data_IF_458067035447
#
_entry.id   IF_458067035447
#
_cell.length_a   1.000
_cell.length_b   1.000
_cell.length_c   1.000
_cell.angle_alpha   90.00
_cell.angle_beta   90.00
_cell.angle_gamma   90.00
#
_symmetry.space_group_name_H-M   'P 1'
#
loop_
_entity.id
_entity.type
_entity.pdbx_description
1 polymer ?
#
# COMPACT_ATOMS: atom_id res chain seq x y z
N UNK A 1 -18.39 10.73 31.43
CA UNK A 1 -17.42 11.44 30.62
C UNK A 1 -17.12 10.69 29.57
N UNK A 2 -17.00 11.05 28.25
CA UNK A 2 -16.39 10.29 27.00
C UNK A 2 -14.85 11.05 26.78
N UNK A 3 -14.01 11.09 25.99
CA UNK A 3 -12.70 11.86 25.31
C UNK A 3 -13.11 12.98 25.07
N UNK A 4 -14.11 13.64 24.44
CA UNK A 4 -14.31 14.56 23.52
C UNK A 4 -15.21 15.96 25.13
N UNK A 5 -15.65 15.36 25.63
CA UNK A 5 -16.40 15.71 27.16
C UNK A 5 -15.13 16.00 27.78
N UNK A 6 -14.27 15.38 27.83
CA UNK A 6 -13.07 15.61 28.73
C UNK A 6 -12.29 16.82 28.29
N UNK A 7 -12.45 16.68 26.99
CA UNK A 7 -11.38 17.95 26.16
C UNK A 7 -12.25 19.34 25.83
N UNK A 8 -13.21 19.25 26.05
CA UNK A 8 -14.29 20.35 26.56
C UNK A 8 -13.83 20.77 27.68
N UNK A 9 -13.61 20.36 29.02
CA UNK A 9 -13.75 20.70 30.46
C UNK A 9 -12.06 20.68 30.19
N UNK A 10 -11.30 20.27 29.84
CA UNK A 10 -9.82 20.28 29.87
C UNK A 10 -9.76 21.99 28.69
N UNK A 11 -10.19 22.42 27.89
CA UNK A 11 -10.61 23.32 27.01
C UNK A 11 -10.75 24.84 28.07
N UNK A 12 -11.93 24.61 28.61
CA UNK A 12 -12.48 25.57 29.65
C UNK A 12 -11.50 25.36 30.88
N UNK A 13 -10.62 24.51 31.55
CA UNK A 13 -9.80 24.89 32.15
C UNK A 13 -8.61 25.80 31.63
N UNK A 14 -8.32 25.45 30.71
CA UNK A 14 -7.46 26.17 29.59
C UNK A 14 -7.54 27.59 29.50
N UNK A 15 -8.98 28.21 29.20
CA UNK A 15 -9.61 29.84 28.73
C UNK A 15 -9.65 30.04 30.54
N UNK A 16 -9.74 29.24 31.65
CA UNK A 16 -9.18 29.67 32.79
C UNK A 16 -7.73 30.09 33.33
N UNK A 17 -6.83 30.04 32.53
CA UNK A 17 -6.23 30.43 32.64
C UNK A 17 -5.04 28.80 33.71
N UNK A 18 -5.49 27.58 33.60
CA UNK A 18 -4.94 26.61 34.57
C UNK A 18 -3.91 26.38 33.56
N UNK A 19 -2.94 25.78 34.19
CA UNK A 19 -1.70 24.81 33.66
C UNK A 19 -2.16 23.49 33.64
N UNK A 20 -1.65 23.11 31.97
CA UNK A 20 -1.49 21.50 32.12
C UNK A 20 -1.59 20.63 33.20
N UNK A 21 -0.85 20.52 33.88
CA UNK A 21 -0.90 19.85 35.13
C UNK A 21 -2.40 19.94 35.85
N UNK A 22 -2.57 21.29 36.40
CA UNK A 22 -4.20 21.36 36.99
C UNK A 22 -5.15 21.31 36.36
N UNK A 23 -5.01 20.91 34.78
CA UNK A 23 -5.98 20.99 33.58
C UNK A 23 -5.97 19.62 34.02
N UNK A 24 -5.49 18.86 34.04
CA UNK A 24 -5.37 17.28 34.01
C UNK A 24 -5.68 16.56 35.44
N UNK A 25 -5.30 17.54 36.27
CA UNK A 25 -5.62 16.92 37.52
C UNK A 25 -7.55 17.58 37.69
N UNK A 26 -7.92 18.63 37.33
CA UNK A 26 -9.40 18.85 37.05
C UNK A 26 -10.32 18.05 36.53
N UNK A 27 -9.35 18.02 35.12
CA UNK A 27 -10.52 16.93 33.98
C UNK A 27 -10.63 15.88 34.73
N UNK A 28 -9.77 15.18 35.73
CA UNK A 28 -10.05 13.61 36.20
C UNK A 28 -10.37 13.55 37.41
N UNK A 29 -11.37 14.65 37.35
CA UNK A 29 -11.79 14.47 38.81
C UNK A 29 -13.37 13.75 38.36
N UNK A 30 -14.43 13.13 39.50
CA UNK A 30 -15.07 12.60 38.80
C UNK A 30 -14.91 10.96 38.37
N UNK A 31 -16.18 10.53 37.84
CA UNK A 31 -16.19 9.33 37.11
C UNK A 31 -16.31 9.14 35.33
N UNK A 32 -14.47 9.21 35.61
CA UNK A 32 -14.53 9.75 34.02
C UNK A 32 -13.92 8.36 33.52
N UNK A 33 -14.24 7.30 31.62
CA UNK A 33 -14.07 6.31 31.43
C UNK A 33 -13.07 6.81 30.75
N UNK A 34 -12.12 7.54 30.25
CA UNK A 34 -11.22 7.48 30.00
C UNK A 34 -10.06 8.42 30.55
N UNK A 35 -10.20 7.82 31.99
CA UNK A 35 -9.37 8.34 32.82
C UNK A 35 -7.73 8.27 32.44
N UNK A 36 -7.59 7.31 31.53
CA UNK A 36 -6.14 6.76 31.07
C UNK A 36 -5.71 7.66 30.39
N UNK A 37 -6.95 8.37 29.30
CA UNK A 37 -6.81 9.28 28.12
C UNK A 37 -6.30 10.84 28.66
N UNK A 38 -6.39 11.28 29.74
CA UNK A 38 -6.87 12.30 29.79
C UNK A 38 -5.32 13.19 29.94
N UNK A 39 -4.23 12.41 30.24
CA UNK A 39 -3.01 13.44 29.71
C UNK A 39 -2.93 13.92 28.75
N UNK A 40 -3.33 12.60 27.33
CA UNK A 40 -3.08 12.68 25.94
C UNK A 40 -3.95 13.87 25.08
N UNK A 41 -5.34 13.29 25.82
CA UNK A 41 -6.92 14.75 25.46
C UNK A 41 -5.72 15.77 25.83
N UNK A 42 -5.52 16.21 27.73
CA UNK A 42 -4.69 17.33 27.34
C UNK A 42 -3.72 18.39 26.38
N UNK A 43 -2.62 17.49 26.36
CA UNK A 43 -1.62 17.42 25.36
C UNK A 43 -2.69 17.86 23.62
N UNK A 44 -3.35 16.66 23.00
CA UNK A 44 -4.01 16.99 22.18
C UNK A 44 -4.81 18.62 22.47
N UNK A 45 -5.50 19.25 22.85
CA UNK A 45 -6.03 20.66 23.30
C UNK A 45 -5.46 21.81 23.74
N UNK A 46 -4.21 21.49 23.93
CA UNK A 46 -3.12 22.04 23.89
C UNK A 46 -2.48 22.70 22.64
N UNK A 47 -2.26 21.57 22.11
CA UNK A 47 -1.81 21.57 21.07
C UNK A 47 -2.82 22.23 19.95
N UNK A 48 -3.04 21.68 19.83
CA UNK A 48 -4.28 21.41 18.22
C UNK A 48 -5.32 21.53 18.50
N UNK A 49 -5.95 22.35 19.77
CA UNK A 49 -7.75 22.51 20.25
C UNK A 49 -8.56 24.07 19.07
N UNK A 50 -7.26 24.47 18.82
CA UNK A 50 -7.85 25.96 17.54
C UNK A 50 -7.12 26.93 18.47
N UNK A 51 -6.70 27.18 19.88
CA UNK A 51 -6.08 28.14 20.75
C UNK A 51 -6.51 28.96 21.55
N UNK A 52 -6.02 30.08 21.98
CA UNK A 52 -6.70 30.79 23.08
C UNK A 52 -7.75 31.75 22.96
N UNK A 53 -8.81 31.69 22.02
CA UNK A 53 -9.91 32.06 21.56
C UNK A 53 -10.99 30.96 21.37
N UNK A 54 -11.75 29.95 22.71
CA UNK A 54 -13.08 29.47 22.59
C UNK A 54 -12.86 27.93 22.07
N UNK A 55 -11.38 27.72 21.93
CA UNK A 55 -11.13 25.98 20.84
C UNK A 55 -12.15 25.88 20.01
N UNK A 56 -12.01 26.18 18.97
CA UNK A 56 -13.36 26.29 17.82
C UNK A 56 -12.90 24.90 17.53
N UNK A 57 -11.94 24.02 17.33
CA UNK A 57 -11.94 22.86 16.58
C UNK A 57 -12.87 22.30 17.37
N UNK A 58 -12.50 21.77 18.60
CA UNK A 58 -12.98 21.01 19.87
C UNK A 58 -14.72 21.37 19.85
N UNK A 59 -15.32 22.87 19.34
CA UNK A 59 -16.46 22.65 19.77
C UNK A 59 -17.29 22.10 18.24
N UNK A 60 -16.30 22.35 17.06
CA UNK A 60 -16.53 22.00 15.73
C UNK A 60 -17.21 20.20 16.10
N UNK A 61 -15.95 19.29 17.12
CA UNK A 61 -16.15 17.86 17.21
C UNK A 61 -17.37 17.67 17.85
N UNK A 62 -17.55 18.37 18.80
CA UNK A 62 -18.83 18.79 20.13
C UNK A 62 -20.08 18.63 19.05
N UNK A 63 -20.13 19.82 18.16
CA UNK A 63 -21.02 19.82 17.40
C UNK A 63 -21.43 18.44 16.40
N UNK A 64 -20.26 18.12 15.35
CA UNK A 64 -19.97 16.73 14.79
C UNK A 64 -20.23 15.61 15.37
N UNK A 65 -20.21 15.82 16.37
CA UNK A 65 -20.17 14.42 17.81
C UNK A 65 -21.97 13.94 17.67
N UNK A 66 -22.72 15.09 18.28
CA UNK A 66 -24.00 15.48 18.43
C UNK A 66 -25.05 15.28 16.99
N UNK A 67 -24.33 15.44 15.84
CA UNK A 67 -25.08 15.63 14.58
C UNK A 67 -25.11 14.13 14.18
N UNK A 68 -24.19 13.41 14.79
CA UNK A 68 -23.76 11.95 14.54
C UNK A 68 -24.16 10.89 15.08
N UNK A 69 -24.96 11.37 16.58
CA UNK A 69 -25.14 11.06 17.97
C UNK A 69 -24.15 9.84 18.13
N UNK A 70 -22.99 10.52 18.19
CA UNK A 70 -21.85 9.92 18.66
C UNK A 70 -21.43 9.33 19.93
N UNK A 71 -21.25 7.99 20.36
CA UNK A 71 -20.87 7.48 21.68
C UNK A 71 -19.90 6.34 22.00
N UNK A 72 -18.94 6.81 20.33
CA UNK A 72 -17.72 5.89 20.52
C UNK A 72 -16.49 6.71 21.39
N UNK A 73 -16.19 5.79 21.65
CA UNK A 73 -14.75 6.29 22.62
C UNK A 73 -13.13 5.82 21.64
N UNK A 74 -12.54 6.35 21.67
CA UNK A 74 -10.93 6.89 20.60
C UNK A 74 -10.10 5.61 21.24
N UNK A 75 -10.00 5.56 22.62
CA UNK A 75 -9.17 4.67 23.19
C UNK A 75 -7.60 5.21 23.31
N UNK A 76 -7.09 4.95 24.39
CA UNK A 76 -6.13 5.83 25.04
C UNK A 76 -4.86 5.58 23.96
N UNK A 77 -4.41 4.27 23.22
CA UNK A 77 -3.39 4.51 22.38
C UNK A 77 -3.06 5.28 21.33
N UNK A 78 -4.08 5.28 20.63
CA UNK A 78 -4.63 5.83 19.35
C UNK A 78 -4.55 7.32 20.09
N UNK A 79 -5.36 7.96 20.95
CA UNK A 79 -5.10 8.95 21.53
C UNK A 79 -4.03 9.93 21.48
N UNK A 80 -3.12 9.18 22.42
CA UNK A 80 -1.92 9.07 22.83
C UNK A 80 -1.04 9.25 21.40
N UNK A 81 -1.13 8.36 20.70
CA UNK A 81 -0.41 8.44 19.04
C UNK A 81 -0.92 9.64 17.95
N UNK A 82 -2.19 10.06 18.29
CA UNK A 82 -2.99 11.27 17.69
C UNK A 82 -2.20 12.73 18.52
N UNK A 83 -1.78 12.82 20.21
CA UNK A 83 -1.43 13.85 20.35
C UNK A 83 -0.21 14.11 20.45
N UNK A 84 0.78 12.79 20.00
CA UNK A 84 2.09 13.47 19.94
C UNK A 84 3.03 12.52 18.66
N UNK A 85 2.24 12.10 17.36
CA UNK A 85 2.66 11.99 15.78
C UNK A 85 3.21 13.28 16.07
N UNK A 86 4.64 13.23 15.74
CA UNK A 86 5.71 13.75 15.03
C UNK A 86 5.20 13.56 12.84
N UNK A 87 4.98 14.76 12.60
CA UNK A 87 4.98 14.74 10.68
C UNK A 87 6.51 14.89 10.46
N UNK A 88 7.45 15.43 11.14
CA UNK A 88 8.67 15.75 10.89
C UNK A 88 8.59 16.85 10.01
N UNK A 89 7.58 18.06 9.66
CA UNK A 89 7.42 19.14 9.41
C UNK A 89 7.48 20.41 9.75
N UNK A 90 8.85 20.91 9.29
CA UNK A 90 8.76 22.23 9.64
C UNK A 90 7.78 23.40 9.90
N UNK A 91 7.34 23.10 8.98
CA UNK A 91 5.91 24.14 9.00
C UNK A 91 4.51 24.57 9.29
N UNK A 92 4.35 22.99 9.30
CA UNK A 92 3.00 22.62 9.79
C UNK A 92 2.76 21.58 10.78
N UNK A 93 2.01 21.46 11.68
CA UNK A 93 1.82 21.20 13.00
C UNK A 93 0.23 19.79 12.94
N UNK A 94 -0.43 20.04 11.68
CA UNK A 94 -1.02 19.39 11.21
C UNK A 94 -2.04 19.09 12.22
N UNK A 95 -2.92 20.31 12.47
CA UNK A 95 -3.89 20.24 13.86
C UNK A 95 -5.39 19.79 12.80
N UNK A 96 -5.76 19.97 11.68
CA UNK A 96 -6.75 19.88 11.05
C UNK A 96 -7.02 18.04 10.68
N UNK A 97 -6.01 17.92 10.42
CA UNK A 97 -5.77 16.07 10.08
C UNK A 97 -5.55 15.62 11.52
N UNK A 98 -5.32 15.99 12.23
CA UNK A 98 -5.65 15.43 13.75
C UNK A 98 -7.40 15.41 13.91
N UNK A 99 -8.03 16.51 13.76
CA UNK A 99 -9.40 16.67 13.96
C UNK A 99 -10.33 16.17 13.14
N UNK A 100 -9.84 15.86 11.92
CA UNK A 100 -10.35 15.00 10.76
C UNK A 100 -10.30 13.63 11.43
N UNK A 101 -9.08 12.94 11.87
CA UNK A 101 -9.13 11.70 12.16
C UNK A 101 -9.81 11.74 13.56
N UNK A 102 -9.82 12.11 14.30
CA UNK A 102 -10.98 11.90 15.68
C UNK A 102 -12.37 12.04 14.96
N UNK A 103 -12.84 13.16 14.02
CA UNK A 103 -13.98 13.18 13.66
C UNK A 103 -14.35 11.92 12.80
N UNK A 104 -13.55 10.79 12.16
CA UNK A 104 -13.65 9.54 11.68
C UNK A 104 -13.61 8.59 12.52
N UNK A 105 -13.04 8.58 14.33
CA UNK A 105 -13.37 7.83 15.46
C UNK A 105 -14.92 8.21 15.90
N UNK A 106 -15.12 9.03 15.81
CA UNK A 106 -16.64 9.66 16.41
C UNK A 106 -18.19 9.04 15.57
N UNK A 107 -17.28 8.73 13.86
CA UNK A 107 -18.33 8.19 13.24
C UNK A 107 -18.02 6.96 12.77
N UNK A 108 -17.35 6.37 13.02
CA UNK A 108 -17.04 5.15 12.65
C UNK A 108 -18.37 3.83 12.46
N UNK A 109 -18.60 3.14 11.56
CA UNK A 109 -19.63 2.02 11.56
C UNK A 109 -18.88 0.70 12.40
N UNK A 110 -17.89 0.78 12.38
CA UNK A 110 -17.27 0.14 12.89
C UNK A 110 -16.14 0.41 14.59
N UNK A 111 -17.27 -0.84 15.58
CA UNK A 111 -17.02 -0.36 16.88
C UNK A 111 -16.60 -1.90 17.30
N UNK A 112 -15.67 -2.27 18.37
CA UNK A 112 -15.66 -2.96 19.41
C UNK A 112 -15.64 -2.61 20.79
N UNK A 113 -16.25 -3.65 22.04
CA UNK A 113 -16.43 -2.95 23.02
C UNK A 113 -16.54 -1.25 23.76
N UNK A 114 -17.85 -0.61 22.62
CA UNK A 114 -17.78 0.44 22.74
C UNK A 114 -16.33 1.50 22.08
N UNK A 115 -15.19 0.82 21.74
CA UNK A 115 -14.41 1.69 21.32
C UNK A 115 -14.27 1.69 19.72
N UNK A 116 -13.90 2.69 18.97
CA UNK A 116 -14.50 2.50 17.52
C UNK A 116 -12.96 2.40 16.89
N UNK A 117 -13.22 1.42 15.85
CA UNK A 117 -12.51 1.10 14.78
C UNK A 117 -11.75 0.66 13.39
N UNK A 118 -11.78 2.09 12.88
CA UNK A 118 -11.67 2.46 11.43
C UNK A 118 -10.28 3.05 11.41
N UNK A 119 -9.94 3.70 12.18
CA UNK A 119 -7.92 4.23 12.48
C UNK A 119 -7.63 3.27 13.31
N UNK A 120 -6.64 2.34 13.44
CA UNK A 120 -5.79 1.79 14.35
C UNK A 120 -4.46 2.76 14.62
N UNK A 121 -3.77 2.48 15.77
CA UNK A 121 -2.39 2.82 16.10
C UNK A 121 -1.64 2.80 15.28
N UNK A 122 -1.68 1.84 14.38
CA UNK A 122 -0.56 1.35 13.10
C UNK A 122 -1.15 2.65 11.99
N UNK A 123 -2.34 2.97 11.85
CA UNK A 123 -2.61 4.24 10.87
C UNK A 123 -2.22 5.06 10.35
N UNK A 124 -2.09 5.84 11.70
CA UNK A 124 -1.27 6.97 11.90
C UNK A 124 -0.21 7.02 11.45
N UNK A 125 0.83 6.50 11.71
CA UNK A 125 2.40 6.33 11.24
C UNK A 125 2.15 6.68 9.80
N UNK A 126 1.09 6.09 8.93
CA UNK A 126 1.50 5.79 7.67
C UNK A 126 1.20 7.30 6.76
N UNK A 127 1.22 8.26 7.51
CA UNK A 127 0.52 9.72 7.29
C UNK A 127 1.65 10.20 6.84
N UNK A 128 2.95 9.61 7.75
CA UNK A 128 3.84 10.52 7.27
C UNK A 128 5.01 10.00 6.47
N UNK A 129 4.51 8.73 5.69
CA UNK A 129 4.95 7.81 5.04
C UNK A 129 5.44 8.76 3.54
N UNK A 130 7.02 8.71 2.88
CA UNK A 130 6.75 9.65 1.66
C UNK A 130 6.30 9.62 0.65
N UNK A 131 5.30 8.23 0.54
CA UNK A 131 4.24 7.75 -0.89
C UNK A 131 2.36 9.07 -0.39
N UNK A 132 2.92 9.00 1.07
CA UNK A 132 1.68 9.49 1.38
C UNK A 132 1.29 11.30 1.51
N UNK A 133 2.81 11.63 2.51
CA UNK A 133 3.26 12.69 2.95
C UNK A 133 2.40 13.89 1.90
N UNK A 134 2.83 13.93 0.36
CA UNK A 134 2.69 15.12 -0.18
C UNK A 134 0.61 15.76 -0.10
N UNK A 135 -0.29 14.03 -0.29
CA UNK A 135 -1.30 14.53 -0.01
C UNK A 135 -1.76 14.57 1.67
N UNK A 136 -1.07 14.34 2.50
CA UNK A 136 -1.73 15.04 4.22
C UNK A 136 -1.48 16.34 3.75
N UNK A 137 -0.32 17.16 3.49
CA UNK A 137 -0.33 18.23 3.15
C UNK A 137 -0.99 19.18 2.68
N UNK A 138 -1.74 18.50 1.02
CA UNK A 138 -2.40 19.29 0.57
C UNK A 138 -4.16 19.24 1.14
N UNK A 139 -4.77 18.11 2.23
CA UNK A 139 -5.33 18.05 2.54
C UNK A 139 -5.34 18.98 3.67
N UNK A 140 -4.18 19.43 4.82
CA UNK A 140 -4.58 20.07 5.48
C UNK A 140 -4.49 21.37 5.06
N UNK A 141 -4.12 21.58 4.26
CA UNK A 141 -4.23 23.24 3.40
C UNK A 141 -5.58 23.53 3.24
N UNK A 142 -6.14 22.53 2.23
CA UNK A 142 -7.52 22.51 1.92
C UNK A 142 -8.63 22.59 3.04
N UNK A 143 -8.47 21.89 4.03
CA UNK A 143 -9.15 21.68 5.36
C UNK A 143 -8.97 23.65 5.71
N UNK A 144 -7.97 23.82 6.32
CA UNK A 144 -7.49 24.95 7.06
C UNK A 144 -8.20 26.37 5.91
N UNK A 145 -7.96 26.40 4.27
CA UNK A 145 -8.31 27.64 4.03
C UNK A 145 -9.95 27.48 3.97
N UNK A 146 -10.81 26.35 4.45
CA UNK A 146 -11.76 26.54 4.48
C UNK A 146 -12.55 27.01 5.98
N UNK A 147 -11.43 27.27 6.42
CA UNK A 147 -11.73 27.00 8.27
C UNK A 147 -11.70 28.99 8.42
N UNK A 148 -11.54 29.40 7.54
CA UNK A 148 -11.37 31.22 7.44
C UNK A 148 -13.13 31.68 7.17
N UNK A 149 -13.91 30.36 6.70
CA UNK A 149 -15.40 30.78 6.38
C UNK A 149 -15.93 30.12 6.76
N UNK A 150 -17.25 30.55 7.75
CA UNK A 150 -17.83 29.68 8.75
C UNK A 150 -18.30 28.29 8.48
N UNK A 151 -17.15 27.07 9.04
CA UNK A 151 -17.05 25.62 8.92
C UNK A 151 -18.92 25.42 9.50
N UNK A 152 -19.50 24.56 8.38
CA UNK A 152 -20.54 24.33 8.81
C UNK A 152 -20.01 22.40 8.92
N UNK A 153 -20.94 21.74 9.70
CA UNK A 153 -20.79 20.46 9.93
C UNK A 153 -21.20 19.84 8.57
N UNK A 154 -21.64 20.08 7.60
CA UNK A 154 -21.72 19.87 5.83
C UNK A 154 -20.47 19.86 5.31
N UNK A 155 -19.54 20.52 5.78
CA UNK A 155 -18.02 20.48 4.92
C UNK A 155 -16.47 19.92 5.50
N UNK A 156 -17.11 19.29 6.47
CA UNK A 156 -15.63 18.34 7.02
C UNK A 156 -16.26 17.42 6.23
N UNK A 157 -18.21 16.86 6.61
CA UNK A 157 -18.64 15.81 5.44
C UNK A 157 -18.30 15.89 3.72
N UNK A 158 -18.16 17.13 3.70
CA UNK A 158 -17.63 16.97 1.80
C UNK A 158 -16.69 16.36 1.79
N UNK A 159 -15.58 16.73 3.05
CA UNK A 159 -14.06 16.40 3.00
C UNK A 159 -14.20 14.88 3.32
N UNK A 160 -15.23 14.64 4.31
CA UNK A 160 -14.81 13.10 4.39
C UNK A 160 -16.10 12.24 3.22
N UNK A 161 -17.21 12.68 2.60
CA UNK A 161 -18.14 12.28 1.69
C UNK A 161 -17.64 12.52 0.64
N UNK A 162 -16.45 12.23 -0.19
CA UNK A 162 -16.27 11.34 -1.44
C UNK A 162 -16.99 10.65 -1.00
N UNK A 163 -18.41 10.13 -0.49
CA UNK A 163 -19.73 9.30 -0.68
C UNK A 163 -20.66 9.96 -0.84
N UNK A 164 -21.05 10.54 -1.59
CA UNK A 164 -22.20 10.78 -2.48
C UNK A 164 -23.00 9.73 -1.95
N UNK A 165 -23.98 9.33 -1.65
CA UNK A 165 -24.82 8.31 -1.68
C UNK A 165 -25.32 8.36 -2.99
N UNK A 166 -25.00 7.35 -3.57
CA UNK A 166 -25.87 6.69 -4.65
C UNK A 166 -26.86 5.71 -4.53
N UNK A 167 -27.73 5.85 -5.13
CA UNK A 167 -29.25 5.11 -5.40
C UNK A 167 -29.44 4.19 -6.59
N UNK A 168 -29.80 2.96 -6.16
CA UNK A 168 -30.58 2.28 -6.94
C UNK A 168 -31.79 2.07 -7.07
N UNK A 169 -32.83 1.91 -8.14
CA UNK A 169 -34.01 1.63 -8.17
C UNK A 169 -34.46 0.42 -8.91
N UNK A 170 -35.44 -0.17 -9.03
CA UNK A 170 -35.03 -1.44 -9.68
C UNK A 170 -36.43 -1.19 -10.95
N UNK A 171 -37.06 -0.34 -10.36
CA UNK A 171 -38.19 0.53 -11.85
C UNK A 171 -36.72 1.58 -12.92
N UNK A 172 -36.12 1.92 -12.14
CA UNK A 172 -35.31 2.43 -12.62
C UNK A 172 -33.70 2.14 -13.71
N UNK A 173 -33.93 0.49 -13.98
CA UNK A 173 -32.87 -0.48 -14.46
C UNK A 173 -31.96 -0.22 -13.88
N UNK A 174 -30.90 0.12 -14.28
CA UNK A 174 -29.14 -0.21 -14.25
C UNK A 174 -28.43 1.08 -13.78
N UNK A 175 -29.95 2.52 -13.48
CA UNK A 175 -29.45 3.41 -13.66
C UNK A 175 -28.75 4.17 -11.92
N UNK A 176 -27.73 4.52 -11.82
CA UNK A 176 -27.58 5.37 -10.52
C UNK A 176 -27.55 6.66 -10.57
N UNK A 177 -28.29 6.62 -9.02
CA UNK A 177 -28.55 8.22 -8.84
C UNK A 177 -28.24 8.61 -7.94
N UNK A 178 -27.70 10.23 -7.44
CA UNK A 178 -27.75 11.07 -6.62
C UNK A 178 -28.97 11.31 -5.83
N UNK A 179 -29.21 11.59 -4.40
CA UNK A 179 -29.81 11.99 -3.92
C UNK A 179 -29.56 13.83 -3.30
N UNK A 180 -30.05 14.18 -4.43
CA UNK A 180 -29.71 15.88 -4.31
C UNK A 180 -30.21 17.01 -3.27
N UNK A 181 -31.79 16.58 -2.91
CA UNK A 181 -32.59 17.40 -2.28
C UNK A 181 -33.54 16.65 -1.62
N UNK A 182 -33.77 17.14 -0.55
CA UNK A 182 -35.08 16.60 0.37
C UNK A 182 -35.72 17.11 0.84
N UNK A 183 -37.43 17.53 0.82
CA UNK A 183 -38.65 17.93 1.53
C UNK A 183 -39.48 17.41 2.28
N UNK A 184 -40.48 18.06 2.86
CA UNK A 184 -41.10 17.28 3.85
C UNK A 184 -42.14 15.86 3.18
N UNK A 185 -42.34 16.46 1.64
CA UNK A 185 -42.87 15.71 1.09
C UNK A 185 -42.27 14.90 0.10
N UNK A 186 -41.28 15.21 -0.56
CA UNK A 186 -40.48 13.93 -1.19
C UNK A 186 -39.40 14.06 -1.41
N UNK A 187 -38.06 12.86 -1.87
CA UNK A 187 -36.63 13.65 -1.96
C UNK A 187 -36.59 13.36 -3.73
N UNK A 188 -35.21 14.23 -3.99
CA UNK A 188 -35.11 14.21 -5.24
C UNK A 188 -33.48 13.45 -5.52
N UNK A 189 -33.85 13.08 -6.43
CA UNK A 189 -33.11 11.68 -6.86
C UNK A 189 -32.54 12.00 -8.39
N UNK A 190 -31.62 12.30 -8.66
CA UNK A 190 -30.76 13.01 -10.11
C UNK A 190 -29.65 12.15 -10.57
N UNK A 191 -30.29 11.27 -11.83
CA UNK A 191 -29.15 10.65 -12.77
C UNK A 191 -28.40 11.88 -13.71
N UNK A 192 -27.46 11.50 -13.99
CA UNK A 192 -26.58 11.94 -15.32
C UNK A 192 -26.08 11.06 -16.02
N UNK A 193 -26.96 11.09 -17.55
CA UNK A 193 -25.56 10.04 -18.37
C UNK A 193 -25.25 11.06 -18.86
N UNK A 194 -23.86 10.02 -20.26
CA UNK A 194 -23.16 10.56 -20.57
C UNK A 194 -23.33 12.09 -21.95
N UNK A 195 -24.23 11.11 -22.74
CA UNK A 195 -24.72 12.04 -23.55
C UNK A 195 -26.29 12.44 -23.87
N UNK A 196 -26.86 12.30 -22.44
CA UNK A 196 -28.82 13.10 -22.44
C UNK A 196 -28.91 13.53 -21.76
N UNK A 197 -29.50 14.46 -21.57
CA UNK A 197 -30.06 15.86 -20.63
C UNK A 197 -30.25 14.74 -19.08
N UNK A 198 -29.99 15.66 -17.88
CA UNK A 198 -30.33 14.88 -16.57
C UNK A 198 -31.94 14.70 -16.11
N UNK A 199 -31.67 13.37 -15.16
CA UNK A 199 -32.95 12.69 -15.43
C UNK A 199 -33.34 13.38 -13.88
N UNK A 200 -34.33 13.81 -13.73
CA UNK A 200 -34.84 14.03 -11.69
C UNK A 200 -35.99 13.45 -11.45
N UNK A 201 -35.88 12.76 -10.49
CA UNK A 201 -37.01 11.96 -9.99
C UNK A 201 -37.37 12.32 -8.59
N UNK A 202 -38.69 13.00 -8.50
CA UNK A 202 -39.03 13.26 -6.84
C UNK A 202 -39.95 11.62 -6.25
N UNK A 203 -39.02 11.55 -5.60
CA UNK A 203 -39.48 10.12 -4.82
C UNK A 203 -40.51 10.82 -3.70
N UNK A 204 -41.76 10.41 -3.29
CA UNK A 204 -42.50 10.11 -1.86
C UNK A 204 -41.45 9.79 -1.02
N UNK A 205 -41.52 9.96 0.03
CA UNK A 205 -40.88 9.85 1.39
C UNK A 205 -41.17 8.10 1.78
N UNK A 206 -42.73 7.73 1.40
CA UNK A 206 -43.20 6.45 1.68
C UNK A 206 -42.64 5.18 0.77
N UNK A 207 -41.80 6.01 -0.33
CA UNK A 207 -41.33 4.96 -1.45
C UNK A 207 -39.93 5.08 -1.19
N UNK A 208 -39.11 5.48 -0.66
CA UNK A 208 -37.67 5.66 -0.08
C UNK A 208 -37.09 4.13 0.40
N UNK A 209 -37.96 3.68 0.47
CA UNK A 209 -37.38 2.46 1.18
C UNK A 209 -36.93 1.55 0.41
N UNK A 210 -37.66 1.51 -0.89
CA UNK A 210 -37.48 0.73 -2.06
C UNK A 210 -36.44 0.95 -3.20
N UNK A 211 -35.85 2.46 -3.03
CA UNK A 211 -34.15 2.61 -3.00
C UNK A 211 -33.09 2.20 -2.51
N UNK A 212 -32.17 1.77 -3.20
CA UNK A 212 -30.92 1.31 -2.15
C UNK A 212 -29.60 1.94 -2.17
N UNK A 213 -28.88 2.00 -1.36
CA UNK A 213 -27.68 2.67 -1.82
C UNK A 213 -26.95 2.19 -2.56
N UNK A 214 -25.60 2.11 -3.33
CA UNK A 214 -24.84 1.77 -4.07
C UNK A 214 -23.39 2.24 -3.84
N UNK A 215 -22.72 1.01 -4.45
CA UNK A 215 -21.24 1.92 -4.31
C UNK A 215 -20.96 2.48 -6.23
N UNK A 216 -22.01 1.92 -6.72
CA UNK A 216 -21.74 2.25 -7.97
C UNK A 216 -21.82 3.74 -8.28
N UNK A 217 -21.08 4.44 -9.01
CA UNK A 217 -20.82 5.88 -9.57
C UNK A 217 -21.46 5.98 -10.97
N UNK A 218 -22.00 7.27 -10.98
CA UNK A 218 -22.38 7.58 -12.15
C UNK A 218 -21.53 7.80 -13.35
N UNK A 219 -22.11 7.65 -14.59
CA UNK A 219 -20.92 7.49 -15.53
C UNK A 219 -20.47 8.91 -15.99
N UNK A 220 -19.39 9.34 -15.75
CA UNK A 220 -18.72 9.79 -16.38
C UNK A 220 -17.99 10.07 -17.56
N UNK A 221 -18.47 10.97 -18.66
CA UNK A 221 -16.99 11.28 -19.77
C UNK A 221 -15.34 11.59 -19.02
N UNK A 222 -14.58 10.83 -19.64
CA UNK A 222 -13.03 11.17 -19.36
C UNK A 222 -13.03 12.10 -20.13
N UNK A 223 -12.00 13.63 -19.57
CA UNK A 223 -12.12 15.11 -19.56
C UNK A 223 -11.05 14.92 -21.34
N UNK A 224 -11.66 15.42 -22.40
CA UNK A 224 -10.70 14.99 -23.32
C UNK A 224 -9.17 15.61 -23.32
N UNK A 225 -9.01 16.07 -22.61
CA UNK A 225 -7.83 16.26 -22.83
C UNK A 225 -6.77 15.27 -21.81
N UNK A 226 -7.38 14.75 -21.12
CA UNK A 226 -7.21 13.76 -20.20
C UNK A 226 -6.79 12.45 -21.42
N UNK A 227 -8.18 12.40 -22.13
CA UNK A 227 -8.09 11.24 -23.06
C UNK A 227 -7.05 11.12 -23.98
N UNK A 228 -6.44 12.52 -24.70
CA UNK A 228 -5.71 12.71 -25.63
C UNK A 228 -4.35 12.09 -24.95
N UNK A 229 -4.61 12.62 -24.07
CA UNK A 229 -2.98 12.68 -23.44
C UNK A 229 -3.00 10.71 -22.97
N UNK A 230 -3.15 10.19 -22.39
CA UNK A 230 -3.65 8.74 -22.07
C UNK A 230 -3.90 7.84 -23.30
N UNK A 231 -4.24 8.47 -24.58
CA UNK A 231 -4.39 8.12 -25.50
C UNK A 231 -2.70 7.57 -26.10
N UNK A 232 -1.81 8.46 -26.25
CA UNK A 232 -0.62 8.91 -26.69
C UNK A 232 0.69 8.44 -25.19
N UNK A 233 0.03 7.74 -24.34
CA UNK A 233 0.48 7.66 -22.75
C UNK A 233 2.28 7.31 -22.58
N UNK A 234 2.90 7.81 -22.24
CA UNK A 234 4.72 7.65 -21.96
C UNK A 234 4.45 6.10 -22.00
N UNK A 235 3.92 5.95 -20.91
CA UNK A 235 4.36 4.33 -20.76
C UNK A 235 4.19 3.64 -21.31
N UNK A 236 3.13 3.62 -22.84
CA UNK A 236 3.59 2.78 -24.04
C UNK A 236 5.11 2.98 -24.72
N UNK A 237 5.40 4.02 -25.06
CA UNK A 237 6.92 4.30 -25.38
C UNK A 237 7.86 3.59 -24.28
N UNK A 238 7.57 3.43 -23.19
CA UNK A 238 8.24 3.21 -22.14
C UNK A 238 8.58 1.27 -22.29
N UNK A 239 7.36 0.71 -22.41
CA UNK A 239 6.79 -0.56 -22.67
C UNK A 239 7.16 -1.20 -23.64
N UNK A 240 7.53 0.17 -24.86
CA UNK A 240 8.20 -0.28 -26.61
C UNK A 240 9.37 -0.33 -25.95
N UNK A 241 10.35 0.61 -25.59
CA UNK A 241 11.64 0.44 -25.42
C UNK A 241 11.88 -1.08 -24.73
N UNK A 242 11.75 -1.05 -23.32
CA UNK A 242 11.68 -2.11 -22.78
C UNK A 242 12.06 -3.57 -23.69
N UNK A 243 10.69 -4.01 -24.46
CA UNK A 243 10.26 -4.79 -25.69
C UNK A 243 11.51 -4.87 -26.35
N UNK A 244 11.64 -3.82 -26.98
CA UNK A 244 12.87 -3.65 -28.21
C UNK A 244 14.30 -4.27 -27.34
N UNK A 245 14.63 -3.60 -26.33
CA UNK A 245 15.76 -4.41 -24.99
C UNK A 245 15.62 -5.69 -24.89
N UNK A 246 14.31 -5.93 -24.55
CA UNK A 246 14.04 -7.67 -24.25
C UNK A 246 14.49 -8.44 -25.62
N UNK A 247 13.99 -8.51 -26.75
CA UNK A 247 14.23 -8.69 -27.97
C UNK A 247 16.10 -8.74 -28.44
N UNK A 248 16.79 -7.51 -27.87
CA UNK A 248 17.94 -7.86 -28.77
C UNK A 248 18.38 -8.30 -28.04
N UNK A 249 18.15 -8.30 -26.23
CA UNK A 249 18.92 -9.57 -25.37
C UNK A 249 18.66 -11.30 -26.17
N UNK A 250 17.51 -11.27 -26.11
CA UNK A 250 17.37 -12.62 -26.77
C UNK A 250 18.32 -13.01 -28.23
N UNK A 251 17.82 -12.08 -29.15
CA UNK A 251 18.43 -12.42 -30.54
C UNK A 251 20.12 -12.29 -30.25
N UNK A 252 21.03 -11.62 -29.48
CA UNK A 252 22.02 -11.84 -29.02
C UNK A 252 22.85 -13.23 -27.89
N UNK A 253 21.75 -13.60 -27.33
CA UNK A 253 22.06 -14.57 -26.39
C UNK A 253 21.79 -15.89 -27.76
N UNK A 254 20.69 -16.36 -28.56
CA UNK A 254 20.69 -16.98 -29.77
C UNK A 254 22.18 -16.93 -30.86
N UNK A 255 22.88 -15.80 -30.84
CA UNK A 255 23.97 -15.74 -31.94
C UNK A 255 25.21 -15.89 -30.87
N UNK A 256 25.27 -16.09 -29.71
CA UNK A 256 26.41 -16.10 -28.68
C UNK A 256 25.91 -17.58 -28.18
N UNK A 257 25.24 -18.27 -28.86
CA UNK A 257 24.89 -19.81 -27.93
C UNK A 257 26.32 -20.36 -28.35
N UNK A 258 26.06 -21.14 -26.82
CA UNK A 258 26.39 -22.66 -26.43
C UNK A 258 26.07 -23.33 -25.92
N UNK A 259 26.52 -24.60 -26.54
CA UNK A 259 26.20 -25.67 -25.84
C UNK A 259 26.64 -26.83 -25.09
N UNK A 260 25.79 -27.68 -24.79
CA UNK A 260 26.43 -28.22 -23.53
C UNK A 260 28.05 -29.18 -23.92
N UNK A 261 28.23 -28.98 -25.14
CA UNK A 261 30.07 -30.10 -25.92
C UNK A 261 31.03 -28.77 -25.46
N UNK A 262 30.63 -27.53 -25.42
CA UNK A 262 31.48 -26.15 -25.05
C UNK A 262 31.59 -25.45 -23.69
N UNK A 263 30.40 -25.34 -22.61
CA UNK A 263 30.32 -25.40 -21.97
C UNK A 263 29.97 -26.63 -20.65
N UNK A 264 30.00 -26.99 -19.26
CA UNK A 264 29.61 -27.28 -18.26
C UNK A 264 29.10 -26.63 -16.89
N UNK A 265 27.69 -26.90 -16.70
CA UNK A 265 27.23 -26.34 -15.43
C UNK A 265 27.90 -27.27 -14.35
N UNK A 266 28.89 -27.12 -13.49
CA UNK A 266 29.22 -27.81 -12.14
C UNK A 266 28.22 -27.19 -10.89
N UNK A 267 27.94 -28.19 -10.01
CA UNK A 267 27.04 -28.16 -8.66
C UNK A 267 28.13 -28.37 -8.18
N UNK A 268 28.25 -28.07 -6.64
CA UNK A 268 29.30 -28.38 -5.45
C UNK A 268 30.60 -28.48 -5.53
N UNK A 269 31.55 -27.51 -5.95
CA UNK A 269 30.22 -26.25 -5.96
C UNK A 269 30.28 -25.59 -7.24
N UNK A 270 29.22 -24.70 -7.62
CA UNK A 270 28.53 -24.18 -8.23
C UNK A 270 29.48 -22.97 -8.80
N UNK A 271 29.12 -23.67 -10.52
CA UNK A 271 30.26 -22.93 -11.70
C UNK A 271 29.76 -23.16 -13.08
N UNK A 272 30.56 -22.62 -14.02
CA UNK A 272 31.08 -22.88 -15.15
C UNK A 272 32.25 -23.58 -15.56
N UNK A 273 32.34 -24.13 -16.63
CA UNK A 273 33.93 -24.72 -17.42
C UNK A 273 33.62 -24.72 -18.87
N UNK A 274 34.59 -24.47 -18.70
CA UNK A 274 34.80 -25.26 -20.54
C UNK A 274 35.16 -26.61 -20.56
N UNK A 275 34.04 -27.40 -21.41
CA UNK A 275 34.29 -28.44 -21.37
C UNK A 275 35.39 -29.13 -21.89
N UNK A 276 35.93 -28.13 -23.45
CA UNK A 276 37.38 -28.68 -24.37
C UNK A 276 37.82 -27.26 -24.37
N UNK A 277 38.99 -27.32 -25.10
CA UNK A 277 39.79 -26.43 -25.55
C UNK A 277 38.90 -25.35 -26.04
N UNK A 278 39.06 -23.78 -25.77
CA UNK A 278 37.99 -22.86 -26.38
C UNK A 278 39.03 -21.88 -26.93
N UNK A 279 39.70 -21.89 -28.68
CA UNK A 279 40.78 -21.23 -29.02
C UNK A 279 40.12 -19.67 -29.14
N UNK A 280 38.81 -19.75 -29.98
CA UNK A 280 38.01 -18.32 -30.44
C UNK A 280 37.46 -17.85 -29.16
N UNK A 281 37.28 -16.33 -29.02
CA UNK A 281 36.53 -15.80 -28.06
C UNK A 281 34.84 -16.19 -28.48
N UNK A 282 34.49 -16.43 -26.81
CA UNK A 282 33.21 -16.68 -26.33
C UNK A 282 32.59 -15.42 -25.78
N UNK A 283 31.35 -15.46 -25.97
CA UNK A 283 30.68 -14.09 -25.28
C UNK A 283 29.10 -15.09 -24.06
N UNK A 284 29.76 -14.59 -23.47
CA UNK A 284 28.27 -15.05 -22.25
C UNK A 284 27.24 -13.73 -22.08
N UNK A 285 25.88 -13.93 -23.07
CA UNK A 285 24.95 -12.92 -22.91
C UNK A 285 24.30 -12.72 -21.39
N UNK A 286 24.02 -12.22 -21.06
CA UNK A 286 22.88 -11.91 -19.75
C UNK A 286 21.65 -11.92 -20.23
N UNK A 287 21.43 -13.21 -20.71
CA UNK A 287 19.96 -13.53 -21.07
C UNK A 287 18.59 -13.36 -19.85
N UNK A 288 18.11 -12.39 -19.71
CA UNK A 288 17.23 -11.97 -18.08
C UNK A 288 15.97 -11.11 -18.58
N UNK A 289 15.37 -10.91 -17.21
CA UNK A 289 14.13 -9.88 -16.89
C UNK A 289 14.88 -8.79 -17.40
N UNK A 290 14.23 -8.11 -17.72
CA UNK A 290 14.33 -6.15 -18.30
C UNK A 290 13.42 -5.55 -17.25
N UNK A 291 14.24 -4.47 -16.38
CA UNK A 291 13.59 -3.99 -15.46
C UNK A 291 13.98 -2.28 -15.57
N UNK A 292 13.19 -1.44 -15.76
CA UNK A 292 13.88 -0.44 -15.43
C UNK A 292 14.27 0.14 -14.22
N UNK A 293 15.75 0.83 -14.39
CA UNK A 293 16.62 1.33 -13.36
C UNK A 293 16.06 2.08 -12.43
N UNK A 294 16.13 2.07 -11.16
CA UNK A 294 15.30 2.74 -10.26
C UNK A 294 16.78 4.30 -10.15
N UNK A 295 16.16 5.27 -9.58
CA UNK A 295 17.37 6.72 -9.26
C UNK A 295 18.31 6.36 -8.39
N UNK A 296 18.21 5.69 -7.45
CA UNK A 296 19.35 4.79 -6.63
C UNK A 296 19.86 3.35 -6.55
N UNK A 297 19.62 3.01 -8.12
CA UNK A 297 20.37 1.82 -8.67
C UNK A 297 21.80 1.77 -8.87
N UNK A 298 22.86 1.27 -7.43
CA UNK A 298 24.36 1.39 -7.54
C UNK A 298 24.75 1.32 -9.16
N UNK A 299 25.64 1.91 -9.65
CA UNK A 299 26.16 1.62 -10.93
C UNK A 299 26.25 0.39 -11.24
N UNK A 300 25.87 -0.62 -11.69
CA UNK A 300 25.77 -2.10 -11.86
C UNK A 300 26.74 -1.90 -13.41
N UNK A 301 27.05 -3.40 -13.54
CA UNK A 301 27.78 -3.60 -15.06
C UNK A 301 26.59 -4.10 -15.72
N UNK A 302 25.24 -4.31 -15.01
CA UNK A 302 24.21 -4.86 -16.03
C UNK A 302 23.45 -3.91 -16.32
N UNK A 303 23.79 -2.22 -17.17
CA UNK A 303 22.91 -1.40 -17.10
C UNK A 303 22.72 -1.20 -18.93
N UNK A 304 21.76 -1.08 -19.27
CA UNK A 304 21.46 -0.93 -20.97
C UNK A 304 20.77 0.45 -21.16
N UNK A 305 21.22 1.16 -21.49
CA UNK A 305 20.62 3.05 -22.30
C UNK A 305 19.95 2.78 -23.41
N UNK A 306 18.98 2.77 -23.64
CA UNK A 306 18.04 2.12 -24.85
C UNK A 306 16.51 3.46 -24.62
N UNK A 307 16.29 4.43 -25.55
CA UNK A 307 14.61 4.66 -25.75
C UNK A 307 14.16 5.83 -24.38
N UNK A 308 15.55 6.75 -24.10
CA UNK A 308 15.84 7.67 -23.10
C UNK A 308 15.76 7.10 -21.42
N UNK A 309 16.00 5.81 -21.71
CA UNK A 309 15.58 5.27 -20.18
C UNK A 309 16.63 4.06 -20.22
N UNK A 310 17.39 4.02 -19.19
CA UNK A 310 18.31 3.19 -18.03
C UNK A 310 17.42 2.13 -17.38
N UNK A 311 18.36 0.40 -18.02
CA UNK A 311 17.61 -0.86 -17.78
C UNK A 311 18.22 -1.62 -17.18
N UNK A 312 18.13 -2.27 -16.45
CA UNK A 312 18.70 -3.64 -15.67
C UNK A 312 18.08 -4.72 -15.80
N UNK A 313 19.40 -5.95 -15.80
CA UNK A 313 19.05 -7.12 -16.04
C UNK A 313 19.26 -7.91 -15.36
N UNK A 314 17.72 -8.18 -14.79
CA UNK A 314 17.89 -9.38 -13.88
C UNK A 314 17.63 -10.95 -13.85
N UNK A 315 17.85 -12.22 -13.40
CA UNK A 315 18.13 -13.54 -14.13
C UNK A 315 17.02 -14.28 -13.78
N UNK A 316 16.53 -14.43 -15.09
CA UNK A 316 15.36 -15.62 -14.72
C UNK A 316 15.78 -16.19 -13.94
N UNK A 317 14.51 -17.63 -13.68
CA UNK A 317 14.85 -18.44 -12.23
C UNK A 317 15.59 -19.79 -12.78
N UNK A 318 17.09 -19.99 -12.24
CA UNK A 318 17.78 -20.78 -12.42
C UNK A 318 17.86 -22.07 -12.12
N UNK A 319 18.14 -23.37 -12.67
CA UNK A 319 18.26 -24.22 -12.53
C UNK A 319 19.19 -24.68 -11.27
N UNK A 320 19.26 -24.04 -10.25
CA UNK A 320 20.35 -24.59 -9.51
C UNK A 320 20.72 -26.31 -9.02
N UNK A 321 20.01 -26.75 -9.33
CA UNK A 321 19.81 -27.92 -8.63
C UNK A 321 19.60 -29.21 -9.78
N UNK A 322 19.64 -28.71 -10.91
CA UNK A 322 19.70 -29.42 -11.95
C UNK A 322 18.07 -30.43 -11.85
N UNK A 323 17.13 -30.19 -11.28
CA UNK A 323 15.71 -30.93 -11.64
C UNK A 323 15.58 -30.96 -12.96
N UNK A 324 15.08 -32.28 -13.46
CA UNK A 324 14.79 -32.84 -15.28
C UNK A 324 13.61 -31.82 -15.66
N UNK A 325 12.57 -31.89 -14.80
CA UNK A 325 11.38 -31.01 -14.99
C UNK A 325 11.35 -29.42 -14.34
N UNK A 326 12.35 -28.80 -14.32
CA UNK A 326 12.29 -27.49 -13.74
C UNK A 326 11.80 -26.91 -14.81
N UNK A 327 11.04 -25.36 -14.48
CA UNK A 327 10.67 -24.81 -15.46
C UNK A 327 11.85 -23.53 -15.29
N UNK A 328 12.64 -23.85 -14.23
CA UNK A 328 14.06 -22.84 -14.69
C UNK A 328 14.90 -23.22 -14.91
N UNK A 329 15.48 -21.77 -15.86
CA UNK A 329 16.89 -22.45 -17.36
C UNK A 329 18.24 -22.44 -16.44
N UNK A 330 18.94 -22.57 -17.08
CA UNK A 330 20.20 -22.38 -17.14
C UNK A 330 21.23 -21.19 -18.02
N UNK A 331 21.60 -20.22 -17.50
CA UNK A 331 22.29 -18.89 -18.58
C UNK A 331 23.34 -19.13 -17.59
N UNK A 332 24.54 -19.13 -19.19
CA UNK A 332 25.64 -19.52 -18.76
C UNK A 332 26.68 -17.88 -17.98
N UNK A 333 25.30 -16.82 -18.24
CA UNK A 333 26.44 -15.92 -17.72
C UNK A 333 26.14 -15.54 -16.58
N UNK A 334 24.91 -16.10 -15.75
CA UNK A 334 24.56 -16.14 -14.20
C UNK A 334 25.07 -17.22 -13.30
N UNK A 335 26.22 -18.03 -14.37
CA UNK A 335 26.92 -19.01 -13.76
C UNK A 335 28.12 -18.88 -13.35
N UNK A 336 28.91 -17.91 -14.37
CA UNK A 336 30.24 -17.42 -13.93
C UNK A 336 30.64 -16.55 -12.81
N UNK A 337 31.15 -16.71 -11.72
CA UNK A 337 31.39 -16.77 -10.55
C UNK A 337 32.14 -15.12 -10.80
N UNK A 338 32.53 -14.51 -9.97
CA UNK A 338 33.42 -13.83 -10.00
C UNK A 338 34.36 -14.74 -8.67
N UNK A 339 35.48 -13.85 -8.73
CA UNK A 339 36.85 -14.13 -8.20
C UNK A 339 37.49 -12.28 -7.94
N UNK A 340 38.33 -12.54 -6.39
CA UNK A 340 39.03 -11.65 -6.10
C UNK A 340 40.76 -11.97 -6.48
N UNK A 341 40.84 -12.96 -7.04
CA UNK A 341 42.37 -13.38 -7.43
C UNK A 341 42.68 -12.88 -9.17
N UNK A 342 43.11 -12.32 -9.18
CA UNK A 342 43.35 -11.71 -10.73
C UNK A 342 43.99 -12.93 -11.74
N UNK A 343 44.90 -13.94 -11.59
CA UNK A 343 45.50 -14.94 -11.87
C UNK A 343 44.34 -16.00 -12.51
N UNK A 344 43.40 -15.89 -11.60
CA UNK A 344 42.37 -16.91 -11.99
C UNK A 344 41.09 -16.27 -12.83
N UNK A 345 41.27 -15.14 -13.40
CA UNK A 345 40.16 -14.56 -14.48
C UNK A 345 40.39 -15.18 -15.69
N UNK A 346 39.23 -15.53 -16.31
CA UNK A 346 39.50 -16.17 -17.41
C UNK A 346 38.20 -15.76 -18.80
N UNK A 347 37.30 -14.57 -17.94
CA UNK A 347 36.42 -13.86 -18.12
C UNK A 347 36.71 -12.93 -17.60
N UNK A 348 36.37 -11.24 -19.05
CA UNK A 348 36.19 -9.85 -18.74
C UNK A 348 34.65 -9.47 -19.33
N UNK A 349 34.53 -8.50 -18.20
CA UNK A 349 33.51 -7.20 -18.85
C UNK A 349 33.94 -7.26 -20.23
N UNK A 350 32.56 -7.57 -21.38
CA UNK A 350 32.87 -6.84 -22.59
C UNK A 350 31.13 -6.00 -23.20
N UNK A 351 31.44 -5.65 -24.10
CA UNK A 351 29.93 -5.17 -25.08
C UNK A 351 29.72 -6.25 -26.00
N UNK A 352 28.31 -6.18 -26.38
CA UNK A 352 27.62 -6.91 -27.87
C UNK A 352 26.70 -5.55 -28.30
N UNK A 353 26.69 -5.35 -29.70
CA UNK A 353 25.49 -4.98 -30.06
C UNK A 353 24.80 -5.48 -30.94
N UNK A 354 23.40 -4.92 -30.38
CA UNK A 354 22.26 -5.98 -31.08
C UNK A 354 21.08 -4.96 -31.58
N UNK A 355 20.94 -5.29 -32.68
CA UNK A 355 19.79 -4.32 -32.78
C UNK A 355 20.20 -2.35 -32.60
N UNK A 356 21.23 -2.20 -33.21
CA UNK A 356 21.62 -1.14 -32.21
C UNK A 356 22.01 -0.77 -30.93
N UNK A 357 21.35 -1.56 -30.32
CA UNK A 357 21.35 -1.43 -28.69
C UNK A 357 22.67 -2.67 -28.00
N UNK A 358 23.24 -1.33 -27.12
CA UNK A 358 24.68 -1.91 -26.40
C UNK A 358 24.13 -2.93 -25.39
N UNK A 359 24.43 -3.76 -25.31
CA UNK A 359 24.17 -5.22 -24.44
C UNK A 359 25.90 -5.25 -23.65
N UNK A 360 25.88 -5.31 -22.29
CA UNK A 360 26.91 -5.70 -21.72
C UNK A 360 27.21 -7.25 -21.83
N UNK A 361 28.20 -8.06 -21.59
CA UNK A 361 28.67 -9.49 -21.69
C UNK A 361 29.61 -9.92 -20.99
N UNK A 362 29.78 -11.27 -20.74
CA UNK A 362 31.10 -11.42 -20.53
C UNK A 362 32.05 -12.16 -22.09
N UNK A 363 33.55 -11.85 -22.00
CA UNK A 363 33.90 -12.49 -22.78
C UNK A 363 35.46 -13.12 -22.33
N UNK A 364 36.63 -14.14 -23.01
CA UNK A 364 37.51 -14.37 -22.51
C UNK A 364 38.27 -13.88 -23.50
N UNK A 365 39.45 -13.32 -22.73
CA UNK A 365 41.11 -12.23 -23.07
C UNK A 365 41.46 -13.00 -23.64
N UNK A 366 41.12 -14.72 -23.69
CA UNK A 366 42.46 -15.54 -24.08
C UNK A 366 41.47 -16.58 -24.35
N UNK A 367 42.29 -17.85 -25.26
CA UNK A 367 41.96 -19.24 -25.24
C UNK A 367 41.72 -19.93 -23.99
N UNK A 368 40.59 -20.79 -24.01
CA UNK A 368 40.32 -21.58 -22.96
C UNK A 368 41.05 -23.10 -22.22
N UNK A 369 41.08 -23.51 -21.48
CA UNK A 369 41.88 -25.30 -21.43
C UNK A 369 40.83 -25.72 -21.08
N UNK A 370 40.80 -27.15 -21.32
CA UNK A 370 39.81 -28.02 -21.08
C UNK A 370 39.80 -28.08 -19.62
N UNK A 371 38.51 -28.37 -18.98
CA UNK A 371 37.60 -28.36 -17.85
C UNK A 371 38.56 -26.60 -16.77
N UNK A 372 38.76 -25.53 -17.74
CA UNK A 372 39.26 -24.52 -17.04
C UNK A 372 37.98 -23.86 -16.80
N UNK A 373 37.72 -23.02 -15.47
CA UNK A 373 36.47 -22.34 -14.77
C UNK A 373 36.68 -21.07 -15.65
N UNK A 374 35.44 -20.76 -15.35
CA UNK A 374 35.20 -19.26 -16.13
C UNK A 374 34.56 -18.40 -14.90
N UNK A 375 35.48 -17.13 -14.62
CA UNK A 375 35.61 -16.68 -13.57
C UNK A 375 35.57 -14.95 -14.36
N UNK A 376 35.20 -14.33 -13.29
CA UNK A 376 35.56 -12.64 -13.75
C UNK A 376 36.00 -12.24 -12.69
N UNK A 377 36.46 -10.80 -12.45
CA UNK A 377 36.95 -10.59 -11.08
C UNK A 377 36.07 -9.30 -10.72
N UNK A 378 35.82 -9.47 -9.69
CA UNK A 378 34.59 -8.85 -8.49
C UNK A 378 35.05 -7.01 -8.43
N UNK A 379 34.42 -6.34 -8.83
CA UNK A 379 34.33 -5.08 -8.51
C UNK A 379 35.01 -5.02 -6.98
N UNK A 380 36.06 -4.06 -6.78
CA UNK A 380 36.50 -3.98 -5.86
C UNK A 380 34.85 -2.93 -5.01
N UNK A 381 34.10 -2.99 -4.57
CA UNK A 381 33.33 -2.30 -4.10
C UNK A 381 31.90 -3.36 -3.23
N UNK A 382 32.41 -4.01 -2.15
CA UNK A 382 31.63 -4.33 -0.78
C UNK A 382 30.64 -5.71 -1.16
N UNK A 383 31.21 -6.73 -0.63
CA UNK A 383 30.25 -7.75 -0.37
C UNK A 383 29.11 -7.65 -0.34
N UNK A 384 28.23 -8.67 -0.95
CA UNK A 384 27.18 -9.09 -0.68
C UNK A 384 27.16 -10.40 -0.69
N UNK A 385 27.65 -10.97 0.06
CA UNK A 385 26.68 -12.16 0.74
C UNK A 385 26.43 -12.15 2.04
N UNK A 386 24.92 -12.77 1.72
CA UNK A 386 23.61 -13.06 2.83
C UNK A 386 22.38 -12.10 2.21
N UNK A 387 21.46 -12.60 1.07
CA UNK A 387 20.00 -12.47 1.35
C UNK A 387 19.61 -13.55 0.20
N UNK A 388 19.75 -14.85 0.03
CA UNK A 388 19.12 -15.74 -0.39
C UNK A 388 18.20 -15.97 0.70
N UNK A 389 16.90 -15.67 0.88
CA UNK A 389 16.18 -15.79 1.68
C UNK A 389 15.45 -16.81 1.03
N UNK A 390 15.35 -17.66 1.96
CA UNK A 390 14.08 -19.08 1.84
C UNK A 390 12.72 -18.19 1.12
N UNK A 391 12.39 -18.30 -0.55
CA UNK A 391 10.96 -18.55 -0.12
C UNK A 391 10.36 -19.72 -0.25
N UNK A 392 9.85 -20.24 0.47
CA UNK A 392 9.12 -20.88 1.37
C UNK A 392 7.95 -20.59 0.65
N UNK A 393 7.48 -20.57 -0.14
CA UNK A 393 6.04 -20.47 -0.78
C UNK A 393 5.78 -21.26 -1.52
N UNK A 394 5.40 -22.95 -0.90
CA UNK A 394 4.53 -23.75 -1.52
C UNK A 394 2.99 -23.93 -1.35
N UNK A 395 2.21 -23.17 -2.15
CA UNK A 395 0.87 -22.84 -2.86
C UNK A 395 0.48 -24.81 -2.64
N UNK A 396 -0.03 -24.72 -1.92
CA UNK A 396 -0.84 -26.33 -1.41
C UNK A 396 -2.25 -25.74 -1.72
N UNK A 397 -2.97 -26.69 -2.32
CA UNK A 397 -4.30 -26.37 -3.45
C UNK A 397 -5.60 -26.51 -2.60
N UNK A 398 -6.54 -25.19 -3.03
CA UNK A 398 -7.80 -24.97 -2.51
C UNK A 398 -8.62 -26.07 -1.98
N UNK A 399 -9.03 -26.34 -0.91
CA UNK A 399 -10.22 -26.92 -0.26
C UNK A 399 -11.17 -26.42 0.10
N UNK A 400 -12.74 -26.41 -0.75
CA UNK A 400 -13.55 -25.93 -1.18
C UNK A 400 -14.46 -25.75 0.63
N UNK A 401 -14.97 -24.65 0.52
CA UNK A 401 -15.89 -24.01 1.79
C UNK A 401 -17.27 -24.54 1.60
N UNK A 402 -18.11 -25.02 2.72
CA UNK A 402 -19.42 -25.10 2.36
C UNK A 402 -19.64 -24.23 3.60
N UNK A 403 -20.94 -23.20 2.79
CA UNK A 403 -21.46 -22.16 3.39
C UNK A 403 -23.12 -22.98 4.13
N UNK A 404 -23.01 -22.32 5.23
CA UNK A 404 -25.07 -22.13 5.05
C UNK A 404 -25.86 -23.16 5.91
N UNK A 405 -26.27 -22.85 6.83
CA UNK A 405 -27.62 -22.32 7.14
C UNK A 405 -28.16 -23.64 8.05
N UNK A 406 -28.45 -23.54 9.62
CA UNK A 406 -29.74 -22.99 10.36
C UNK A 406 -31.20 -24.32 10.74
N UNK A 407 -30.93 -24.29 12.22
CA UNK A 407 -32.03 -24.75 12.57
C UNK A 407 -32.78 -25.59 12.91
N UNK A 408 -32.98 -26.56 13.75
CA UNK A 408 -33.76 -26.68 14.78
C UNK A 408 -33.75 -27.53 15.71
N UNK A 409 -34.95 -27.37 16.78
CA UNK A 409 -35.17 -27.90 17.99
C UNK A 409 -35.43 -29.08 19.06
N UNK A 410 -34.90 -28.91 20.19
CA UNK A 410 -35.92 -29.93 21.47
C UNK A 410 -34.93 -30.87 22.08
N UNK A 411 -35.10 -31.01 23.34
CA UNK A 411 -35.20 -31.87 24.07
C UNK A 411 -34.28 -32.69 25.19
N UNK A 412 -34.03 -32.75 26.22
CA UNK A 412 -34.01 -33.41 27.63
C UNK A 412 -33.95 -34.54 27.42
N UNK A 413 -32.87 -35.28 28.08
CA UNK A 413 -33.11 -36.27 29.64
C UNK A 413 -32.24 -36.68 29.63
N UNK A 414 -31.74 -36.56 31.40
CA UNK A 414 -31.43 -37.95 32.43
C UNK A 414 -30.36 -38.67 31.72
N UNK A 415 -29.32 -39.93 32.71
CA UNK A 415 -29.25 -39.62 33.90
C UNK A 415 -28.01 -40.33 34.16
N UNK A 416 -27.51 -39.69 35.94
CA UNK A 416 -26.83 -40.69 36.10
C UNK A 416 -25.67 -41.08 35.98
N UNK A 417 -24.20 -41.45 36.95
CA UNK A 417 -23.02 -42.29 37.00
C UNK A 417 -23.59 -43.34 36.94
N UNK A 418 -22.45 -44.12 36.90
CA UNK A 418 -22.00 -45.41 37.20
C UNK A 418 -20.59 -45.26 38.77
N UNK A 419 -20.64 -45.45 39.58
CA UNK A 419 -19.28 -45.11 40.66
C UNK A 419 -18.48 -46.17 40.48
N UNK A 420 -17.86 -45.95 40.96
CA UNK A 420 -16.53 -47.06 42.22
C UNK A 420 -15.97 -48.29 41.78
N UNK A 421 -14.66 -48.56 41.35
CA UNK A 421 -13.30 -49.27 41.84
C UNK A 421 -12.62 -48.89 42.34
N UNK A 422 -12.82 -49.06 43.79
CA UNK A 422 -11.76 -49.31 45.09
C UNK A 422 -11.11 -50.37 44.72
N UNK A 423 -9.74 -50.34 46.07
CA UNK A 423 -8.27 -49.99 45.03
C UNK A 423 -7.65 -51.12 45.62
N UNK A 424 -6.05 -51.20 45.07
CA UNK A 424 -4.64 -52.33 45.60
C UNK A 424 -3.73 -51.48 46.80
N UNK A 425 -4.04 -52.60 48.02
CA UNK A 425 -3.31 -52.39 48.87
C UNK A 425 -3.19 -51.10 49.68
#
# INVERSE_FOLDING_TARGET
INELEVALHVATAFEKGLSLPDAIQQASQGDVRCRASVPAIAKFVQNFGGGSQGFPLLHFLANFSKQFNATLLVGTELMSTLATLDFRQATCIFPMIRVACWACMLTSPRAQDGFSRILTVNDLPKLKSPGVIAQVIQAEEMLQAKTQTDMQVTDVLAASHKTIAMYTNKDHGAKVFELTDMTDDHATMTHKPLFHDQEEVHVPLQKLPTWKATKALMPMLCPEELAREGMTAKILLEERARSEVQLALHKAAERHHLDAQTIAFGQNPQGLLATKAIRKTIRLVPLGMVNKAKPTTKETKLLIEHGGHTWTIGPFRQNLQFEADSPACLIPFFWCKPTSEPSEVTMVYSTVVESGITIPCLENPAPLEPRQQLLFLAAHAEASEADHGEASGAAEPSEATPKAKAKNKAKAKEQSEPPSKKPKK
#
